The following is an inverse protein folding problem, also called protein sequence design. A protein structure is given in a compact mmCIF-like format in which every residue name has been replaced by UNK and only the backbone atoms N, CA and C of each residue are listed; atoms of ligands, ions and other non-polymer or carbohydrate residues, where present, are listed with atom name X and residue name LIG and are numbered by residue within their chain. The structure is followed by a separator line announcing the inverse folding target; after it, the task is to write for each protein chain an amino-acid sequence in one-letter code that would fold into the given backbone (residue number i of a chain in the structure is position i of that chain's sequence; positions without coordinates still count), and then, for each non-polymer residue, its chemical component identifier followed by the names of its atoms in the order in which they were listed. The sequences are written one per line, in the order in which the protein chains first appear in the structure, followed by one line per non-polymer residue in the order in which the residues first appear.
data_IF_313139613730
#
_entry.id   IF_313139613730
#
_cell.length_a   1.000
_cell.length_b   1.000
_cell.length_c   1.000
_cell.angle_alpha   90.00
_cell.angle_beta   90.00
_cell.angle_gamma   90.00
#
_symmetry.space_group_name_H-M   'P 1'
#
loop_
_entity.id
_entity.type
_entity.pdbx_description
1 polymer ?
#
# COMPACT_ATOMS: atom_id res chain seq x y z
N UNK A 1 -17.32 -14.39 -7.78
CA UNK A 1 -15.97 -14.10 -7.89
C UNK A 1 -14.91 -15.35 -8.60
N UNK A 2 -15.76 -16.51 -8.99
CA UNK A 2 -15.25 -17.91 -9.08
C UNK A 2 -14.36 -18.05 -10.29
N UNK A 3 -14.55 -17.02 -11.20
CA UNK A 3 -14.21 -17.46 -12.36
C UNK A 3 -12.32 -16.43 -12.61
N UNK A 4 -11.88 -15.82 -11.82
CA UNK A 4 -10.96 -15.28 -11.88
C UNK A 4 -9.72 -15.80 -11.66
N UNK A 5 -8.90 -16.14 -12.78
CA UNK A 5 -7.60 -16.79 -12.15
C UNK A 5 -6.50 -15.91 -11.08
N UNK A 6 -6.03 -16.32 -9.96
CA UNK A 6 -5.26 -16.15 -9.18
C UNK A 6 -3.92 -16.09 -9.80
N UNK A 7 -3.31 -14.58 -9.12
CA UNK A 7 -1.56 -14.14 -9.38
C UNK A 7 -0.96 -14.01 -8.23
N UNK A 8 0.23 -14.66 -7.86
CA UNK A 8 1.45 -14.43 -7.28
C UNK A 8 1.88 -13.41 -6.93
N UNK A 9 1.32 -12.08 -7.13
CA UNK A 9 1.93 -10.76 -6.61
C UNK A 9 1.35 -9.78 -6.31
N UNK A 10 1.00 -8.77 -5.80
CA UNK A 10 -0.10 -7.87 -5.73
C UNK A 10 0.08 -6.55 -6.52
N UNK A 11 1.37 -6.72 -6.99
CA UNK A 11 1.52 -5.57 -8.31
C UNK A 11 2.82 -6.11 -9.41
N UNK A 12 1.93 -6.43 -10.62
CA UNK A 12 3.01 -7.29 -11.65
C UNK A 12 3.39 -6.35 -12.43
N UNK A 13 4.83 -6.56 -12.11
CA UNK A 13 6.17 -5.86 -13.27
C UNK A 13 5.49 -4.82 -14.15
N UNK A 14 4.73 -5.39 -15.38
CA UNK A 14 4.01 -4.90 -16.29
C UNK A 14 2.88 -3.13 -15.98
N UNK A 15 2.63 -3.39 -14.59
CA UNK A 15 2.00 -2.35 -13.75
C UNK A 15 3.29 -1.04 -13.58
N UNK A 16 3.27 0.06 -14.85
CA UNK A 16 4.42 0.92 -14.98
C UNK A 16 3.21 2.06 -14.80
N UNK A 17 2.56 2.42 -13.77
CA UNK A 17 1.25 3.38 -13.91
C UNK A 17 2.30 4.90 -13.46
N UNK A 18 1.19 5.75 -14.68
CA UNK A 18 1.95 6.77 -14.76
C UNK A 18 0.37 7.77 -15.09
N UNK A 19 0.53 9.49 -14.17
CA UNK A 19 -0.34 10.53 -14.69
C UNK A 19 -0.67 10.28 -16.67
N UNK A 20 0.30 9.95 -17.00
CA UNK A 20 -0.04 9.86 -18.95
C UNK A 20 -1.13 8.59 -19.14
N UNK A 21 -1.52 7.46 -18.48
CA UNK A 21 -2.03 6.67 -18.44
C UNK A 21 -3.50 7.01 -18.27
N UNK A 22 -3.99 8.17 -17.79
CA UNK A 22 -5.20 9.18 -17.07
C UNK A 22 -5.81 9.50 -18.71
N UNK A 23 -6.90 9.40 -18.85
CA UNK A 23 -7.81 9.85 -20.23
C UNK A 23 -7.34 11.44 -20.16
N UNK A 24 -7.06 11.83 -21.62
CA UNK A 24 -7.03 13.22 -21.73
C UNK A 24 -7.76 14.27 -22.10
N UNK A 25 -8.46 13.46 -23.52
CA UNK A 25 -9.80 13.97 -23.79
C UNK A 25 -10.82 12.78 -23.75
N UNK A 26 -12.40 13.68 -24.47
CA UNK A 26 -13.67 13.31 -23.64
C UNK A 26 -14.03 11.64 -24.51
N UNK A 27 -13.18 11.26 -25.21
CA UNK A 27 -13.76 10.12 -26.05
C UNK A 27 -12.88 9.05 -25.17
N UNK A 28 -12.09 9.21 -24.44
CA UNK A 28 -11.06 8.83 -23.51
C UNK A 28 -11.83 8.05 -22.63
N UNK A 29 -12.24 9.69 -22.13
CA UNK A 29 -13.20 9.66 -20.11
C UNK A 29 -14.09 8.74 -20.91
N UNK A 30 -15.24 8.75 -21.99
CA UNK A 30 -16.29 7.72 -22.32
C UNK A 30 -15.84 6.56 -22.54
N UNK A 31 -14.76 6.24 -23.18
CA UNK A 31 -14.06 4.40 -23.57
C UNK A 31 -14.30 4.38 -22.15
N UNK A 32 -13.34 4.93 -20.87
CA UNK A 32 -13.36 4.74 -19.45
C UNK A 32 -14.49 4.33 -18.36
N UNK A 33 -15.28 5.05 -19.03
CA UNK A 33 -17.10 4.63 -18.57
C UNK A 33 -17.51 3.84 -18.92
N UNK A 34 -17.05 3.69 -20.39
CA UNK A 34 -18.33 2.29 -21.06
C UNK A 34 -16.88 1.14 -20.58
N UNK A 35 -15.99 0.71 -20.53
CA UNK A 35 -14.55 -0.11 -19.91
C UNK A 35 -15.04 -0.64 -18.62
N UNK A 36 -15.73 0.08 -17.78
CA UNK A 36 -15.81 0.23 -16.38
C UNK A 36 -17.33 -0.53 -16.40
N UNK A 37 -17.84 -0.71 -17.46
CA UNK A 37 -19.34 -1.49 -17.40
C UNK A 37 -20.47 -0.24 -16.87
N UNK A 38 -20.26 0.99 -16.57
CA UNK A 38 -21.17 1.64 -16.22
C UNK A 38 -20.98 3.44 -16.57
N UNK A 39 -21.54 3.74 -17.33
CA UNK A 39 -22.02 5.29 -17.86
C UNK A 39 -22.40 6.05 -16.38
N UNK A 40 -21.45 6.81 -16.33
CA UNK A 40 -21.29 8.01 -14.91
C UNK A 40 -21.16 7.29 -13.72
N UNK A 41 -20.10 5.80 -13.33
CA UNK A 41 -20.25 5.22 -12.18
C UNK A 41 -18.30 5.13 -12.13
N UNK A 42 -18.04 4.99 -13.45
CA UNK A 42 -16.65 4.51 -13.43
C UNK A 42 -15.59 5.02 -12.45
N UNK A 43 -15.45 6.18 -11.81
CA UNK A 43 -14.68 6.86 -11.09
C UNK A 43 -14.68 6.80 -9.88
N UNK A 44 -16.28 6.90 -9.80
CA UNK A 44 -17.01 6.08 -8.20
C UNK A 44 -16.36 4.35 -7.77
N UNK A 45 -16.72 3.71 -8.60
CA UNK A 45 -16.20 2.18 -8.69
C UNK A 45 -14.95 2.04 -8.39
N UNK A 46 -14.00 2.99 -9.27
CA UNK A 46 -12.90 3.07 -8.57
C UNK A 46 -12.49 3.54 -7.57
N UNK A 47 -13.06 4.31 -6.80
CA UNK A 47 -12.48 5.01 -5.59
C UNK A 47 -13.23 4.12 -4.19
N UNK A 48 -14.66 3.25 -4.93
CA UNK A 48 -14.73 2.38 -3.82
C UNK A 48 -14.34 1.29 -3.60
N UNK A 49 -13.80 0.85 -4.92
CA UNK A 49 -12.61 -0.64 -4.91
C UNK A 49 -11.52 -0.12 -4.14
N UNK A 50 -10.63 1.14 -4.03
CA UNK A 50 -9.84 1.66 -3.60
C UNK A 50 -9.98 1.80 -2.26
N UNK A 51 -11.67 2.03 -2.10
CA UNK A 51 -11.60 1.41 -0.20
C UNK A 51 -11.85 0.73 0.44
N UNK A 52 -12.23 -0.22 -0.32
CA UNK A 52 -12.21 -1.83 -0.20
C UNK A 52 -10.82 -2.33 0.08
N UNK A 53 -9.97 -1.83 -0.78
CA UNK A 53 -8.70 -2.46 -0.70
C UNK A 53 -7.98 -2.01 0.68
N UNK A 54 -8.36 -0.47 0.54
CA UNK A 54 -7.75 0.03 1.67
C UNK A 54 -8.03 -0.54 3.36
N UNK A 55 -9.24 -1.01 3.38
CA UNK A 55 -9.58 -1.69 4.31
C UNK A 55 -8.99 -2.69 4.36
N UNK A 56 -9.16 -3.68 4.03
CA UNK A 56 -7.98 -5.22 3.05
C UNK A 56 -6.72 -5.19 3.51
N UNK A 57 -6.21 -4.04 3.22
CA UNK A 57 -4.52 -3.08 3.87
C UNK A 57 -4.27 -2.89 4.78
N UNK A 58 -5.33 -2.14 5.55
CA UNK A 58 -5.31 -1.64 6.89
C UNK A 58 -5.17 -2.71 8.06
N UNK A 59 -6.59 -3.15 7.76
CA UNK A 59 -6.54 -4.73 8.52
C UNK A 59 -6.05 -6.07 9.03
N UNK A 60 -5.71 -6.74 7.61
CA UNK A 60 -5.25 -7.99 7.97
C UNK A 60 -4.33 -8.40 6.64
N UNK A 61 -3.95 -7.66 5.70
CA UNK A 61 -3.46 -7.62 4.59
C UNK A 61 -1.91 -6.73 3.79
N UNK A 62 -1.18 -6.74 5.21
CA UNK A 62 0.27 -5.96 4.64
C UNK A 62 0.81 -5.90 3.51
N UNK A 63 0.71 -6.81 2.64
CA UNK A 63 1.25 -7.29 1.35
C UNK A 63 0.91 -6.64 0.48
N UNK A 64 -0.30 -6.09 0.36
CA UNK A 64 -1.11 -5.70 -0.68
C UNK A 64 -0.15 -3.86 -0.29
N UNK A 65 0.20 -3.70 0.74
CA UNK A 65 0.24 -1.74 1.10
C UNK A 65 0.72 -1.25 0.10
N UNK A 66 1.84 -1.53 -0.46
CA UNK A 66 2.45 -1.03 -2.01
C UNK A 66 1.34 -0.62 -2.67
N UNK A 67 1.15 -1.93 -3.29
CA UNK A 67 0.29 -2.21 -4.63
C UNK A 67 -1.23 -0.87 -4.64
N UNK A 68 -1.68 -1.28 -3.44
CA UNK A 68 -3.05 0.01 -3.13
C UNK A 68 -2.55 1.39 -2.93
N UNK A 69 -1.06 1.57 -2.22
CA UNK A 69 -0.64 2.92 -2.18
C UNK A 69 0.05 3.82 -3.57
N UNK A 70 0.41 2.75 -5.36
CA UNK A 70 0.51 3.48 -6.20
C UNK A 70 -1.13 3.47 -6.68
N UNK A 71 -1.65 2.71 -6.60
CA UNK A 71 -3.17 2.93 -7.63
C UNK A 71 -4.15 3.78 -7.00
N UNK A 72 -3.85 3.98 -5.92
CA UNK A 72 -4.90 5.15 -5.09
C UNK A 72 -4.56 6.52 -5.25
N UNK A 73 -3.21 7.09 -6.26
CA UNK A 73 -2.88 8.58 -6.25
C UNK A 73 -3.21 8.17 -7.68
N UNK A 74 -4.16 7.66 -8.32
CA UNK A 74 -5.01 8.12 -9.19
C UNK A 74 -6.60 7.96 -9.32
N UNK A 75 -6.76 7.82 -7.84
CA UNK A 75 -8.41 8.34 -7.68
C UNK A 75 -9.21 9.32 -8.26
N UNK A 76 -8.41 10.37 -9.03
CA UNK A 76 -9.53 11.46 -8.88
C UNK A 76 -9.00 11.57 -10.74
N UNK A 77 -8.47 10.54 -11.38
CA UNK A 77 -8.47 10.45 -12.61
C UNK A 77 -8.02 9.77 -13.30
N UNK A 78 -8.87 7.97 -13.00
CA UNK A 78 -8.24 7.01 -13.04
C UNK A 78 -8.38 6.48 -14.96
N UNK A 79 -7.64 5.67 -15.38
CA UNK A 79 -7.12 5.95 -16.67
C UNK A 79 -7.65 3.78 -16.57
N UNK A 80 -7.62 3.26 -17.95
CA UNK A 80 -7.77 1.53 -18.35
C UNK A 80 -6.70 1.05 -17.49
N UNK A 81 -5.72 1.06 -17.75
CA UNK A 81 -4.39 0.67 -17.17
C UNK A 81 -4.21 0.54 -15.58
N UNK A 82 -4.78 2.00 -14.93
CA UNK A 82 -5.06 1.83 -13.40
C UNK A 82 -5.88 0.89 -12.93
N UNK A 83 -7.17 1.03 -13.36
CA UNK A 83 -8.42 -0.29 -13.34
C UNK A 83 -7.69 -1.42 -13.86
N UNK A 84 -6.91 -1.90 -14.62
CA UNK A 84 -6.52 -3.31 -14.42
C UNK A 84 -5.36 -3.64 -13.39
N UNK A 85 -4.99 -2.28 -13.01
CA UNK A 85 -3.97 -2.88 -11.48
C UNK A 85 -4.91 -3.23 -10.59
N UNK A 86 -6.09 -2.22 -10.46
CA UNK A 86 -7.37 -2.83 -9.30
C UNK A 86 -7.52 -4.35 -9.53
N UNK A 87 -7.77 -4.83 -10.54
CA UNK A 87 -8.46 -6.32 -10.50
C UNK A 87 -7.56 -6.82 -11.16
N UNK A 88 -5.93 -6.64 -11.01
CA UNK A 88 -4.82 -7.37 -10.32
C UNK A 88 -4.94 -7.75 -9.24
N UNK A 89 -4.89 -6.34 -8.41
CA UNK A 89 -4.70 -6.75 -7.09
C UNK A 89 -5.77 -7.80 -6.64
N UNK A 90 -7.16 -7.54 -6.97
CA UNK A 90 -8.41 -8.41 -6.45
C UNK A 90 -7.85 -9.97 -7.01
N UNK A 91 -7.54 -10.05 -8.09
CA UNK A 91 -6.62 -11.46 -8.05
C UNK A 91 -6.36 -11.81 -7.29
N UNK A 92 -5.08 -11.33 -7.09
CA UNK A 92 -4.20 -11.74 -5.79
C UNK A 92 -4.96 -11.93 -4.94
N UNK A 93 -5.37 -10.97 -4.28
CA UNK A 93 -6.48 -11.23 -2.98
C UNK A 93 -7.18 -13.04 -2.95
N UNK A 94 -7.84 -12.86 -4.15
CA UNK A 94 -8.20 -13.93 -4.54
C UNK A 94 -7.45 -15.38 -3.76
N UNK A 95 -6.29 -15.49 -4.33
CA UNK A 95 -5.44 -16.33 -4.03
C UNK A 95 -5.25 -16.31 -2.46
N UNK A 96 -4.72 -15.38 -1.74
CA UNK A 96 -4.16 -15.10 -0.62
C UNK A 96 -5.36 -14.93 0.16
N UNK A 97 -6.75 -15.40 0.04
CA UNK A 97 -8.19 -15.51 0.93
C UNK A 97 -8.12 -16.00 2.16
N UNK A 98 -7.31 -17.48 2.48
CA UNK A 98 -7.21 -18.47 3.38
C UNK A 98 -5.59 -17.75 4.19
N UNK A 99 -5.65 -16.64 4.08
CA UNK A 99 -3.95 -16.56 5.11
C UNK A 99 -4.45 -14.85 5.49
N UNK A 100 -4.10 -15.21 6.89
CA UNK A 100 -4.54 -14.40 7.72
C UNK A 100 -3.27 -14.20 8.54
N UNK A 101 -3.44 -12.66 9.30
CA UNK A 101 -2.46 -13.03 10.87
C UNK A 101 -2.29 -13.56 11.84
N UNK A 102 -1.34 -14.23 12.00
CA UNK A 102 -1.59 -15.32 13.32
C UNK A 102 -0.57 -14.76 14.20
N UNK A 103 -1.33 -14.75 15.37
CA UNK A 103 -0.74 -14.52 16.85
C UNK A 103 0.67 -15.23 17.29
N UNK A 104 1.32 -15.63 17.09
CA UNK A 104 2.25 -16.38 17.68
C UNK A 104 2.67 -16.88 19.62
N UNK A 105 2.99 -18.00 20.06
CA UNK A 105 3.17 -17.69 21.36
C UNK A 105 4.53 -17.56 21.94
N UNK A 106 5.54 -16.23 21.09
CA UNK A 106 6.97 -15.98 20.53
C UNK A 106 7.20 -15.29 22.03
N UNK A 107 8.29 -14.42 22.65
CA UNK A 107 8.18 -13.65 23.42
C UNK A 107 7.81 -12.38 22.96
N UNK A 108 7.29 -11.56 23.53
CA UNK A 108 6.60 -10.56 23.59
C UNK A 108 7.44 -8.91 23.10
N UNK A 109 8.18 -9.33 22.47
CA UNK A 109 9.29 -8.26 21.70
C UNK A 109 9.03 -7.36 20.93
N UNK A 110 8.96 -6.16 20.68
CA UNK A 110 8.58 -5.25 19.61
C UNK A 110 9.90 -4.91 18.70
N UNK A 111 9.64 -4.91 17.55
CA UNK A 111 10.58 -5.16 16.71
C UNK A 111 10.25 -4.37 15.29
N UNK A 112 11.07 -3.34 14.76
CA UNK A 112 10.49 -2.65 13.88
C UNK A 112 11.32 -2.44 12.33
N UNK A 113 11.06 -2.47 11.02
CA UNK A 113 11.33 -2.80 10.00
C UNK A 113 11.39 -1.47 9.27
N UNK A 114 11.99 -0.88 8.38
CA UNK A 114 12.31 0.49 7.74
C UNK A 114 13.00 0.48 6.33
N UNK A 115 12.40 0.85 5.10
CA UNK A 115 12.67 0.93 4.07
C UNK A 115 12.56 2.27 3.22
N UNK A 116 12.92 2.53 2.47
CA UNK A 116 13.02 3.71 1.46
C UNK A 116 13.02 3.29 -0.28
N UNK A 117 12.29 3.07 -1.06
CA UNK A 117 12.40 3.44 -2.42
C UNK A 117 12.21 4.70 -3.09
N UNK A 118 13.85 4.70 -3.58
CA UNK A 118 14.62 6.24 -3.61
C UNK A 118 14.10 6.61 -5.54
N UNK A 119 12.63 7.26 -5.53
CA UNK A 119 11.94 7.66 -7.06
C UNK A 119 11.94 6.21 -7.76
N UNK A 120 11.62 5.05 -7.23
CA UNK A 120 11.55 3.74 -7.95
C UNK A 120 9.74 3.93 -8.00
N UNK A 121 8.92 4.18 -7.16
CA UNK A 121 7.23 4.06 -7.71
C UNK A 121 6.56 5.45 -8.15
N UNK A 122 6.89 6.25 -8.42
CA UNK A 122 6.37 7.74 -8.65
C UNK A 122 7.01 8.16 -10.15
N UNK A 123 6.55 7.71 -11.30
CA UNK A 123 7.52 8.03 -12.56
C UNK A 123 6.69 9.57 -12.57
N UNK A 124 5.91 9.89 -11.84
CA UNK A 124 5.28 11.15 -12.37
C UNK A 124 5.76 12.74 -11.64
N UNK A 125 6.26 12.43 -10.53
CA UNK A 125 6.87 13.18 -9.49
C UNK A 125 8.25 13.07 -8.66
N UNK A 126 8.30 11.81 -9.00
CA UNK A 126 9.84 11.13 -8.69
C UNK A 126 10.39 11.28 -7.15
N UNK A 127 9.16 11.00 -6.06
CA UNK A 127 9.47 11.20 -4.69
C UNK A 127 9.59 9.55 -4.22
N UNK A 128 10.06 9.22 -3.34
CA UNK A 128 10.72 8.53 -2.56
C UNK A 128 9.42 7.68 -2.10
N UNK A 129 9.16 5.99 -1.69
CA UNK A 129 8.43 5.65 -1.20
C UNK A 129 8.98 4.96 0.36
N UNK A 130 8.35 5.23 1.65
CA UNK A 130 8.37 4.79 2.97
C UNK A 130 7.62 3.75 2.70
N UNK A 131 8.43 2.92 3.57
CA UNK A 131 7.97 1.45 4.50
C UNK A 131 8.51 1.01 5.39
N UNK A 132 6.98 0.72 6.61
CA UNK A 132 7.98 0.20 7.51
C UNK A 132 7.08 -0.94 7.92
N UNK A 133 7.51 -1.96 8.68
CA UNK A 133 6.89 -2.65 9.29
C UNK A 133 7.07 -3.29 10.83
N UNK A 134 6.24 -3.28 11.74
CA UNK A 134 6.61 -3.54 13.58
C UNK A 134 6.02 -4.72 13.39
N UNK A 135 6.57 -5.63 14.38
CA UNK A 135 5.97 -6.91 14.30
C UNK A 135 6.30 -7.00 16.11
N UNK A 136 5.22 -7.74 16.66
CA UNK A 136 5.10 -7.71 18.26
C UNK A 136 4.77 -9.32 18.45
N UNK A 137 5.38 -10.07 19.51
CA UNK A 137 5.49 -11.62 19.29
C UNK A 137 5.27 -12.19 17.86
N UNK A 138 7.00 -11.48 17.46
CA UNK A 138 6.74 -12.42 15.82
C UNK A 138 5.71 -12.25 15.08
N UNK A 139 4.78 -11.54 15.74
CA UNK A 139 3.25 -10.82 14.54
C UNK A 139 3.14 -9.67 14.26
N UNK A 140 3.04 -9.28 12.73
CA UNK A 140 3.01 -7.96 12.46
C UNK A 140 1.68 -7.42 13.20
N UNK A 141 2.13 -5.98 13.38
CA UNK A 141 1.31 -4.88 13.94
C UNK A 141 0.88 -4.19 13.46
N UNK A 142 1.60 -3.26 12.97
CA UNK A 142 1.78 -1.85 12.54
C UNK A 142 2.48 -2.05 11.20
N UNK A 143 2.07 -1.23 9.77
CA UNK A 143 2.78 -1.24 8.49
C UNK A 143 2.34 -0.08 7.88
N UNK A 144 3.34 0.43 6.95
CA UNK A 144 2.93 0.97 6.18
C UNK A 144 3.82 0.91 4.52
N UNK A 145 3.03 1.40 3.69
CA UNK A 145 3.61 1.89 2.40
C UNK A 145 3.22 3.10 1.25
N UNK A 146 4.07 4.49 1.99
CA UNK A 146 3.34 5.49 1.61
C UNK A 146 4.58 5.97 0.79
N UNK A 147 3.94 7.06 0.02
CA UNK A 147 4.90 8.07 -0.73
C UNK A 147 5.22 9.43 -0.08
N UNK A 148 6.27 9.22 0.28
CA UNK A 148 6.65 10.76 0.77
C UNK A 148 6.70 12.02 0.37
N UNK A 149 6.15 12.86 1.52
CA UNK A 149 5.95 14.22 0.72
C UNK A 149 6.68 15.18 0.41
N UNK A 150 8.05 14.92 0.33
CA UNK A 150 9.44 15.63 -0.84
C UNK A 150 9.45 14.90 -1.28
N UNK A 151 10.53 15.57 -2.51
CA UNK A 151 11.14 14.78 -3.11
C UNK A 151 12.71 15.06 -2.41
N UNK A 152 12.95 13.52 -2.35
CA UNK A 152 14.41 13.91 -1.54
C UNK A 152 15.44 13.74 -2.78
N UNK A 153 16.67 14.12 -2.02
CA UNK A 153 17.55 13.90 -3.10
C UNK A 153 19.05 12.75 -3.50
N UNK A 154 18.53 12.12 -2.70
CA UNK A 154 19.43 10.91 -2.66
C UNK A 154 18.60 9.72 -1.83
N UNK A 155 19.18 8.31 -2.25
CA UNK A 155 18.80 7.04 -1.42
C UNK A 155 18.83 7.34 0.26
N UNK A 156 20.09 8.28 0.76
CA UNK A 156 20.51 8.58 2.27
C UNK A 156 19.66 9.36 2.57
N UNK A 157 18.83 10.16 1.89
CA UNK A 157 17.73 11.40 2.23
C UNK A 157 16.70 10.72 2.48
N UNK A 158 16.04 9.94 1.66
CA UNK A 158 15.21 9.19 1.73
C UNK A 158 14.89 8.00 2.46
N UNK A 159 15.88 7.14 3.00
CA UNK A 159 15.89 6.06 4.63
C UNK A 159 16.07 7.25 5.61
N UNK A 160 16.49 8.58 5.58
CA UNK A 160 16.54 9.31 6.61
C UNK A 160 14.72 9.75 7.13
N UNK A 161 14.19 10.36 6.00
CA UNK A 161 12.33 10.36 5.88
C UNK A 161 11.85 8.86 6.64
N UNK A 162 12.38 7.98 6.08
CA UNK A 162 11.59 6.86 5.96
C UNK A 162 11.99 6.11 8.10
N UNK A 163 13.26 6.61 7.96
CA UNK A 163 13.28 6.03 9.62
C UNK A 163 12.46 7.03 10.39
N UNK A 164 12.85 8.17 10.38
CA UNK A 164 11.78 9.59 11.00
C UNK A 164 10.32 9.07 10.82
N UNK A 165 9.80 8.86 10.04
CA UNK A 165 8.65 8.48 9.98
C UNK A 165 8.16 7.40 11.05
N UNK A 166 9.12 6.00 10.55
CA UNK A 166 9.08 4.40 11.47
C UNK A 166 9.24 5.16 13.23
N UNK A 167 10.30 5.95 13.66
CA UNK A 167 10.59 6.48 15.06
C UNK A 167 8.87 6.96 15.52
N UNK A 168 8.65 7.87 14.77
CA UNK A 168 6.90 8.32 15.44
C UNK A 168 6.19 7.47 15.70
N UNK A 169 5.97 6.04 14.71
CA UNK A 169 5.39 4.96 14.92
C UNK A 169 5.71 4.22 16.53
N UNK A 170 7.30 4.06 16.61
CA UNK A 170 8.02 3.52 17.24
C UNK A 170 7.68 3.96 18.78
N UNK A 171 7.46 4.76 19.15
CA UNK A 171 7.46 5.91 20.03
C UNK A 171 6.10 5.89 20.60
N UNK A 172 5.06 5.70 19.74
CA UNK A 172 3.84 5.76 19.99
C UNK A 172 3.12 3.98 20.44
N UNK A 173 3.96 3.39 19.58
CA UNK A 173 3.80 1.86 20.15
C UNK A 173 4.20 1.11 21.18
N UNK A 174 5.75 1.52 21.57
CA UNK A 174 6.14 2.12 23.56
C UNK A 174 5.31 2.45 24.43
N UNK A 175 4.65 3.43 23.78
CA UNK A 175 3.92 4.31 24.99
C UNK A 175 2.45 3.41 25.00
N UNK A 176 1.95 2.76 24.23
CA UNK A 176 0.97 1.70 24.14
C UNK A 176 1.25 0.97 25.17
N UNK A 177 2.30 0.05 24.91
CA UNK A 177 2.64 -0.98 25.39
C UNK A 177 2.92 -0.77 26.82
N UNK A 178 3.49 0.47 27.45
CA UNK A 178 3.82 0.62 28.40
C UNK A 178 2.04 0.80 29.37
N UNK A 179 1.76 1.28 29.09
CA UNK A 179 0.05 1.78 29.41
C UNK A 179 -0.34 0.05 29.72
N UNK A 180 -0.37 -0.81 28.98
CA UNK A 180 -0.50 -2.23 28.69
C UNK A 180 0.35 -3.31 29.97
N UNK A 181 1.13 -2.18 30.77
CA UNK A 181 2.17 -3.06 31.46
C UNK A 181 2.73 -3.58 30.80
N UNK A 182 3.47 -3.54 29.34
CA UNK A 182 4.29 -4.42 28.52
C UNK A 182 5.57 -3.26 28.33
N UNK A 183 6.70 -2.80 29.48
CA UNK A 183 7.35 -1.87 28.79
C UNK A 183 8.39 -2.34 28.02
N UNK A 184 9.21 -1.95 26.81
CA UNK A 184 9.65 -2.60 25.96
C UNK A 184 10.83 -1.50 26.02
N UNK A 185 12.23 -2.42 26.84
CA UNK A 185 13.69 -1.54 26.99
C UNK A 185 14.22 -1.28 25.97
N UNK A 186 14.34 -2.32 25.13
CA UNK A 186 15.34 -2.20 23.82
C UNK A 186 14.58 -2.68 22.77
N UNK A 187 14.21 -1.71 21.96
CA UNK A 187 13.36 -1.97 20.44
C UNK A 187 14.61 -2.31 19.44
N UNK A 188 14.52 -3.12 18.66
CA UNK A 188 14.92 -2.63 17.41
C UNK A 188 14.59 -2.09 16.38
N UNK A 189 15.27 -1.00 15.86
CA UNK A 189 14.80 -0.81 14.36
C UNK A 189 15.59 -0.58 13.14
#
# INVERSE_FOLDING_TARGET
MDIAKPVGVPLGSQFRLSNKDSPKDDSEKERMRITTYASAIGSLMYATAIGSLMYAMVCTQPDIAHAVGVVSRFMSNPGVMHWEAVKWILRYLRGTKDQALVFGRGTLTLSGFVDADFAGSDLDKRRSTTGYVFTYGGTTVSWISKLQKIVTLSTTEAKYVAVTEAAKELVWLQNFLNELGRPQEDVAL
#
